data_IF_599887335467
#
_entry.id   IF_599887335467
#
_cell.length_a   1.000
_cell.length_b   1.000
_cell.length_c   1.000
_cell.angle_alpha   90.00
_cell.angle_beta   90.00
_cell.angle_gamma   90.00
#
_symmetry.space_group_name_H-M   'P 1'
#
loop_
_entity.id
_entity.type
_entity.pdbx_description
1 polymer ?
#
# COMPACT_ATOMS: atom_id res chain seq x y z
N UNK A 1 7.36 -16.48 -17.16
CA UNK A 1 7.59 -15.24 -16.34
C UNK A 1 7.98 -15.67 -14.68
N UNK A 2 9.67 -15.29 -14.61
CA UNK A 2 10.00 -15.29 -13.63
C UNK A 2 9.47 -13.97 -12.78
N UNK A 3 8.30 -13.87 -11.90
CA UNK A 3 7.94 -12.55 -10.96
C UNK A 3 9.43 -12.71 -9.72
N UNK A 4 10.26 -11.47 -10.55
CA UNK A 4 11.61 -11.01 -9.55
C UNK A 4 10.73 -9.96 -8.12
N UNK A 5 10.71 -10.30 -7.11
CA UNK A 5 10.57 -10.18 -5.78
C UNK A 5 11.75 -9.15 -5.73
N UNK A 6 11.31 -7.98 -6.05
CA UNK A 6 12.03 -6.87 -5.38
C UNK A 6 11.82 -6.16 -4.29
N UNK A 7 13.06 -6.35 -3.14
CA UNK A 7 12.43 -5.41 -1.85
C UNK A 7 13.07 -4.46 -1.82
N UNK A 8 12.27 -3.57 -1.78
CA UNK A 8 12.08 -2.14 -1.30
C UNK A 8 13.18 -1.61 0.29
N UNK A 9 14.18 -0.45 0.25
CA UNK A 9 14.88 -0.43 0.84
C UNK A 9 14.35 -0.28 2.24
N UNK A 10 14.74 -0.44 3.92
CA UNK A 10 14.20 0.02 4.74
C UNK A 10 13.50 1.21 4.67
N UNK A 11 12.27 1.62 4.88
CA UNK A 11 11.75 2.61 5.06
C UNK A 11 11.65 3.26 6.42
N UNK A 12 12.00 4.40 7.22
CA UNK A 12 11.97 4.64 8.25
C UNK A 12 11.15 5.51 8.05
N UNK A 13 9.49 5.43 9.05
CA UNK A 13 8.72 6.52 9.45
C UNK A 13 8.32 6.70 10.73
N UNK A 14 8.22 8.37 11.02
CA UNK A 14 7.49 8.78 12.42
C UNK A 14 6.23 8.26 12.62
N UNK A 15 6.29 8.20 13.84
CA UNK A 15 5.10 7.41 14.66
C UNK A 15 3.73 8.27 13.72
N UNK A 16 3.37 9.39 13.44
CA UNK A 16 3.01 10.18 12.81
C UNK A 16 2.49 9.81 11.37
N UNK A 17 3.48 9.78 10.70
CA UNK A 17 3.51 9.81 9.41
C UNK A 17 3.08 7.81 9.21
N UNK A 18 3.77 6.96 9.51
CA UNK A 18 2.84 5.47 9.87
C UNK A 18 1.38 5.71 9.95
N UNK A 19 0.77 6.41 11.27
CA UNK A 19 -0.85 6.69 11.43
C UNK A 19 -1.06 6.95 10.16
N UNK A 20 -0.55 8.30 9.80
CA UNK A 20 -1.14 8.81 8.53
C UNK A 20 -1.50 7.80 7.28
N UNK A 21 -0.24 7.38 7.02
CA UNK A 21 -0.02 6.64 5.78
C UNK A 21 -1.06 5.16 6.26
N UNK A 22 -1.28 4.56 7.34
CA UNK A 22 -2.51 3.82 7.89
C UNK A 22 -3.76 4.07 7.34
N UNK A 23 -4.04 5.16 7.89
CA UNK A 23 -5.53 5.88 7.27
C UNK A 23 -5.48 6.10 6.33
N UNK A 24 -4.51 6.55 5.65
CA UNK A 24 -4.58 6.72 3.67
C UNK A 24 -4.97 5.64 3.04
N UNK A 25 -4.09 4.45 3.69
CA UNK A 25 -4.20 3.07 3.25
C UNK A 25 -5.81 2.34 3.44
N UNK A 26 -5.92 2.60 4.50
CA UNK A 26 -7.49 2.39 4.90
C UNK A 26 -8.80 3.05 3.78
N UNK A 27 -8.48 4.48 3.21
CA UNK A 27 -9.81 4.69 3.00
C UNK A 27 -9.65 4.61 1.46
N UNK A 28 -8.43 4.42 0.62
CA UNK A 28 -8.57 3.94 -0.92
C UNK A 28 -9.29 2.93 -1.17
N UNK A 29 -10.31 3.45 -2.33
CA UNK A 29 -10.88 2.49 -3.25
C UNK A 29 -10.29 2.17 -4.28
N UNK A 30 -11.50 1.54 -4.75
CA UNK A 30 -10.99 0.77 -6.30
C UNK A 30 -11.00 2.90 -6.85
N UNK A 31 -11.87 3.22 -6.97
CA UNK A 31 -11.80 4.31 -8.26
C UNK A 31 -10.92 5.46 -7.64
N UNK A 32 -10.40 5.65 -6.72
CA UNK A 32 -9.02 6.20 -6.61
C UNK A 32 -7.87 5.70 -7.32
N UNK A 33 -7.61 4.49 -7.13
CA UNK A 33 -6.79 3.68 -7.35
C UNK A 33 -6.70 3.26 -8.65
N UNK A 34 -7.98 3.19 -9.82
CA UNK A 34 -8.41 3.04 -11.11
C UNK A 34 -8.08 4.55 -11.76
N UNK A 35 -8.32 5.31 -11.23
CA UNK A 35 -8.13 6.63 -11.53
C UNK A 35 -6.59 7.05 -11.56
N UNK A 36 -5.76 6.47 -10.86
CA UNK A 36 -4.25 6.31 -10.91
C UNK A 36 -3.24 5.96 -12.01
N UNK A 37 -4.08 4.53 -12.51
CA UNK A 37 -3.60 3.67 -12.84
C UNK A 37 -4.11 3.95 -14.69
N UNK A 38 -2.91 3.70 -15.84
CA UNK A 38 -3.20 3.80 -16.88
C UNK A 38 -4.19 2.58 -17.60
N UNK A 39 -3.85 1.31 -16.79
CA UNK A 39 -4.87 0.34 -17.54
C UNK A 39 -5.71 -0.67 -16.31
N UNK A 40 -6.66 -1.44 -16.19
CA UNK A 40 -7.29 -2.21 -15.33
C UNK A 40 -6.30 -3.22 -14.85
N UNK A 41 -5.40 -3.80 -15.76
CA UNK A 41 -4.08 -4.67 -14.97
C UNK A 41 -3.41 -3.97 -13.77
N UNK A 42 -2.54 -2.67 -14.33
CA UNK A 42 -1.63 -2.09 -13.67
C UNK A 42 -2.31 -1.57 -12.20
N UNK A 43 -3.91 -0.97 -12.56
CA UNK A 43 -4.79 -0.85 -10.81
C UNK A 43 -4.68 -2.24 -10.18
N UNK A 44 -4.93 -3.50 -10.64
CA UNK A 44 -4.75 -4.39 -9.43
C UNK A 44 -3.62 -4.88 -9.12
N UNK A 45 -2.60 -4.21 -9.84
CA UNK A 45 -0.94 -4.47 -9.54
C UNK A 45 -0.63 -3.54 -8.15
N UNK A 46 -1.21 -2.18 -8.33
CA UNK A 46 -1.08 -0.89 -7.36
C UNK A 46 -2.09 -1.66 -5.75
N UNK A 47 -3.35 -2.26 -6.15
CA UNK A 47 -4.13 -2.93 -5.09
C UNK A 47 -3.54 -3.46 -4.37
N UNK A 48 -2.77 -4.50 -5.03
CA UNK A 48 -2.37 -5.41 -4.56
C UNK A 48 -0.34 -5.32 -3.44
N UNK A 49 -0.55 -4.33 -4.04
CA UNK A 49 1.20 -3.58 -3.51
C UNK A 49 0.15 -2.51 -2.15
N UNK A 50 -0.56 -2.14 -2.11
CA UNK A 50 -1.46 -1.56 -1.17
C UNK A 50 -2.07 -2.36 -0.26
N UNK A 51 -2.40 -3.57 -0.54
CA UNK A 51 -2.52 -4.49 0.44
C UNK A 51 -1.08 -5.28 1.28
N UNK A 52 -0.08 -5.56 0.46
CA UNK A 52 1.08 -5.15 1.38
C UNK A 52 1.40 -4.91 2.13
N UNK A 53 1.42 -2.87 2.04
CA UNK A 53 1.86 -1.69 2.57
C UNK A 53 0.36 -1.94 3.89
N UNK A 54 -0.34 -1.75 3.79
CA UNK A 54 -1.47 -2.28 4.56
C UNK A 54 -1.08 -3.60 5.80
N UNK A 55 -0.25 -4.34 5.51
CA UNK A 55 -0.29 -5.74 6.27
C UNK A 55 1.13 -5.14 6.88
N UNK A 56 1.94 -4.57 6.76
CA UNK A 56 2.99 -4.34 7.41
C UNK A 56 2.90 -3.37 8.02
N UNK A 57 2.03 -2.36 8.15
CA UNK A 57 1.59 -1.09 8.80
C UNK A 57 0.71 -2.05 10.10
N UNK A 58 0.06 -2.60 10.19
CA UNK A 58 -0.74 -3.44 10.62
C UNK A 58 0.21 -4.39 11.40
N UNK A 59 0.91 -5.07 10.93
CA UNK A 59 2.76 -5.75 11.73
C UNK A 59 2.90 -4.94 12.39
N UNK A 60 2.93 -3.78 12.29
CA UNK A 60 4.08 -2.76 13.08
C UNK A 60 2.99 -2.40 14.55
N UNK A 61 1.16 -2.18 14.19
CA UNK A 61 0.66 -1.84 15.40
C UNK A 61 -0.33 -0.70 14.85
N UNK A 62 0.14 -0.10 13.34
CA UNK A 62 -0.89 1.23 12.69
C UNK A 62 -1.69 0.08 12.38
N UNK A 63 -2.58 -0.37 12.80
CA UNK A 63 -4.14 -0.84 12.60
C UNK A 63 -4.97 -0.05 11.33
N UNK A 64 -4.95 -0.49 10.44
CA UNK A 64 -6.10 0.71 9.97
C UNK A 64 -7.33 -0.10 10.29
N UNK A 65 -8.00 0.19 11.38
CA UNK A 65 -9.52 0.40 11.65
C UNK A 65 -10.32 1.33 10.83
#
# INVERSE_FOLDING_TARGET
MTIAIEHLQDIQLTHIEALALAQLVKRLNWAEVRACAVNDEEAYQIKDAIGKLQSALAYCGYAPR
#
